data_IF_114026525825
#
_entry.id   IF_114026525825
#
_cell.length_a   1.000
_cell.length_b   1.000
_cell.length_c   1.000
_cell.angle_alpha   90.00
_cell.angle_beta   90.00
_cell.angle_gamma   90.00
#
_symmetry.space_group_name_H-M   'P 1'
#
loop_
_entity.id
_entity.type
_entity.pdbx_description
1 polymer ?
#
# COMPACT_ATOMS: atom_id res chain seq x y z
N UNK A 1 -6.49 -1.95 -29.21
CA UNK A 1 -7.87 -2.03 -29.18
C UNK A 1 -8.48 -2.91 -28.40
N UNK A 2 -8.40 -3.93 -29.07
CA UNK A 2 -8.60 -5.40 -28.47
C UNK A 2 -8.60 -5.87 -26.75
N UNK A 3 -7.42 -5.63 -26.48
CA UNK A 3 -6.95 -5.73 -25.33
C UNK A 3 -7.59 -5.15 -24.13
N UNK A 4 -7.93 -3.74 -24.09
CA UNK A 4 -9.15 -2.89 -23.44
C UNK A 4 -10.10 -3.71 -22.91
N UNK A 5 -10.50 -4.64 -24.33
CA UNK A 5 -12.13 -5.12 -23.96
C UNK A 5 -11.46 -6.19 -23.35
N UNK A 6 -11.01 -6.93 -23.61
CA UNK A 6 -10.29 -8.25 -22.65
C UNK A 6 -10.30 -7.85 -21.33
N UNK A 7 -9.72 -6.87 -21.10
CA UNK A 7 -9.55 -6.28 -19.60
C UNK A 7 -10.40 -5.90 -18.78
N UNK A 8 -11.53 -5.15 -19.36
CA UNK A 8 -12.52 -4.52 -18.94
C UNK A 8 -13.32 -5.88 -18.69
N UNK A 9 -14.06 -7.11 -19.37
CA UNK A 9 -14.60 -8.24 -19.63
C UNK A 9 -13.74 -9.08 -18.57
N UNK A 10 -12.61 -9.03 -18.28
CA UNK A 10 -12.49 -10.08 -17.14
C UNK A 10 -12.18 -9.25 -15.70
N UNK A 11 -12.07 -7.83 -15.82
CA UNK A 11 -12.30 -7.17 -14.36
C UNK A 11 -13.85 -7.34 -13.51
N UNK A 12 -14.61 -7.44 -15.09
CA UNK A 12 -16.03 -7.28 -14.54
C UNK A 12 -16.52 -8.84 -14.40
N UNK A 13 -15.95 -9.75 -15.00
CA UNK A 13 -16.52 -10.96 -14.50
C UNK A 13 -15.32 -12.37 -14.35
N UNK A 14 -14.55 -11.46 -13.62
CA UNK A 14 -13.23 -12.29 -12.80
C UNK A 14 -13.34 -13.69 -13.32
N UNK A 15 -12.92 -13.58 -14.42
CA UNK A 15 -12.42 -14.82 -15.27
C UNK A 15 -11.20 -15.20 -14.94
N UNK A 16 -10.18 -14.21 -14.41
CA UNK A 16 -9.07 -14.86 -14.33
C UNK A 16 -8.74 -15.37 -13.06
N UNK A 17 -7.52 -15.57 -12.43
CA UNK A 17 -7.19 -15.16 -10.90
C UNK A 17 -6.75 -14.50 -10.46
N UNK A 18 -5.89 -13.52 -11.47
CA UNK A 18 -5.46 -12.34 -11.63
C UNK A 18 -6.28 -11.43 -11.46
N UNK A 19 -7.09 -11.15 -11.77
CA UNK A 19 -8.83 -10.43 -11.54
C UNK A 19 -9.31 -10.69 -10.16
N UNK A 20 -9.41 -11.89 -9.69
CA UNK A 20 -10.02 -12.32 -8.28
C UNK A 20 -8.69 -11.65 -7.90
N UNK A 21 -7.74 -11.99 -7.43
CA UNK A 21 -6.47 -11.32 -6.61
C UNK A 21 -6.53 -10.14 -6.59
N UNK A 22 -6.49 -9.49 -7.69
CA UNK A 22 -6.75 -7.76 -7.99
C UNK A 22 -8.05 -7.39 -7.06
N UNK A 23 -9.17 -7.57 -7.10
CA UNK A 23 -9.81 -7.27 -6.52
C UNK A 23 -10.15 -7.70 -4.62
N UNK A 24 -9.36 -8.64 -4.34
CA UNK A 24 -9.39 -8.94 -3.02
C UNK A 24 -8.07 -8.34 -2.47
N UNK A 25 -7.31 -7.94 -3.35
CA UNK A 25 -6.06 -6.95 -2.94
C UNK A 25 -6.57 -5.33 -3.04
N UNK A 26 -7.37 -4.88 -3.99
CA UNK A 26 -7.96 -3.38 -3.81
C UNK A 26 -8.92 -3.44 -2.36
N UNK A 27 -9.70 -4.30 -1.98
CA UNK A 27 -10.46 -4.54 -0.53
C UNK A 27 -9.48 -4.68 0.86
N UNK A 28 -8.77 -5.00 0.60
CA UNK A 28 -8.07 -5.20 1.86
C UNK A 28 -6.74 -3.82 1.86
N UNK A 29 -6.55 -3.10 0.45
CA UNK A 29 -5.45 -1.82 0.68
C UNK A 29 -6.03 -0.79 0.63
N UNK A 30 -7.45 -0.55 0.16
CA UNK A 30 -8.13 0.57 -0.25
C UNK A 30 -7.47 0.98 -1.90
N UNK A 31 -6.52 0.15 -2.50
CA UNK A 31 -5.91 1.15 -3.79
C UNK A 31 -7.12 0.01 -5.16
N UNK A 32 -7.80 1.27 -6.29
CA UNK A 32 -8.50 0.39 -7.31
C UNK A 32 -8.08 -0.71 -7.60
N UNK A 33 -8.79 -1.33 -7.95
CA UNK A 33 -8.60 -2.70 -8.46
C UNK A 33 -7.81 -2.61 -9.78
N UNK A 34 -8.06 -1.51 -10.65
CA UNK A 34 -8.02 -1.18 -11.62
C UNK A 34 -6.01 -1.56 -11.58
N UNK A 35 -5.39 -0.91 -10.96
CA UNK A 35 -4.14 -0.33 -10.89
C UNK A 35 -3.48 -1.83 -9.84
N UNK A 36 -4.46 -2.65 -9.27
CA UNK A 36 -3.87 -3.57 -8.37
C UNK A 36 -3.84 -4.44 -9.65
N UNK A 37 -4.85 -4.85 -10.61
CA UNK A 37 -4.46 -5.65 -11.95
C UNK A 37 -3.47 -4.85 -13.21
N UNK A 38 -3.39 -4.00 -13.31
CA UNK A 38 -1.98 -3.63 -13.93
C UNK A 38 -0.41 -3.45 -13.69
N UNK A 39 -0.41 -4.26 -12.19
CA UNK A 39 0.65 -4.21 -11.38
C UNK A 39 1.09 -4.06 -9.82
N UNK A 40 0.06 -3.63 -9.82
CA UNK A 40 -0.03 -3.65 -8.01
C UNK A 40 0.13 -4.86 -7.42
N UNK A 41 -0.05 -6.35 -8.07
CA UNK A 41 -0.09 -7.35 -7.74
C UNK A 41 1.08 -7.77 -6.96
N UNK A 42 2.43 -7.12 -8.00
CA UNK A 42 3.76 -7.70 -8.33
C UNK A 42 4.63 -6.33 -7.40
N UNK A 43 3.95 -5.83 -6.65
CA UNK A 43 4.69 -4.66 -5.71
C UNK A 43 4.99 -5.08 -4.62
N UNK A 44 6.28 -4.83 -4.04
CA UNK A 44 6.76 -5.74 -3.38
C UNK A 44 7.78 -4.27 -2.17
N UNK A 45 7.89 -5.19 -0.99
CA UNK A 45 7.98 -3.82 0.14
C UNK A 45 9.24 -2.92 -0.54
N UNK A 46 9.88 -3.08 -1.00
CA UNK A 46 11.02 -2.48 -1.82
C UNK A 46 10.77 -1.32 -2.32
N UNK A 47 9.61 -1.12 -3.24
CA UNK A 47 9.03 -0.89 -4.00
C UNK A 47 8.17 0.68 -3.60
N UNK A 48 7.37 0.26 -2.18
CA UNK A 48 6.88 0.97 -1.30
C UNK A 48 7.04 1.81 -0.57
N UNK A 49 8.38 1.33 0.22
CA UNK A 49 9.32 1.89 1.29
C UNK A 49 9.48 3.27 1.11
N UNK A 50 10.04 3.70 -0.29
CA UNK A 50 10.60 5.37 -0.67
C UNK A 50 9.52 5.94 -0.89
N UNK A 51 8.24 5.68 -0.70
CA UNK A 51 7.27 6.80 -0.89
C UNK A 51 6.48 7.05 0.51
N UNK A 52 7.08 6.90 1.92
CA UNK A 52 7.02 6.58 2.97
C UNK A 52 7.83 7.71 3.87
N UNK A 53 7.67 8.66 4.85
CA UNK A 53 8.20 9.18 5.27
C UNK A 53 8.37 8.57 6.60
N UNK A 54 9.64 9.48 7.01
CA UNK A 54 10.12 8.82 8.63
C UNK A 54 10.22 10.66 9.48
N UNK A 55 10.17 10.48 10.49
CA UNK A 55 9.79 10.89 11.76
C UNK A 55 8.43 11.24 12.07
N UNK A 56 8.08 12.79 13.08
CA UNK A 56 6.81 12.79 13.64
C UNK A 56 5.86 13.05 12.10
N UNK A 57 4.97 12.85 12.03
CA UNK A 57 3.74 13.25 11.32
C UNK A 57 3.24 14.67 11.82
N UNK A 58 3.11 15.84 11.58
CA UNK A 58 3.02 17.34 11.48
C UNK A 58 1.61 17.92 11.86
N UNK A 59 0.13 16.86 11.12
CA UNK A 59 -1.35 17.17 10.68
C UNK A 59 -1.91 15.89 11.42
N UNK A 60 -2.93 16.18 12.62
CA UNK A 60 -4.23 15.24 12.84
C UNK A 60 -5.19 14.84 11.26
N UNK A 61 -4.22 13.97 10.59
CA UNK A 61 -5.36 13.11 9.52
C UNK A 61 -5.11 11.66 10.12
N UNK A 62 -5.56 11.36 8.82
CA UNK A 62 -5.41 9.72 9.29
C UNK A 62 -4.40 9.37 8.25
N UNK A 63 -3.26 8.31 8.82
CA UNK A 63 -2.64 7.54 7.92
C UNK A 63 -2.24 6.34 7.13
N UNK A 64 -1.55 6.29 6.57
CA UNK A 64 -1.13 4.71 6.45
C UNK A 64 0.56 4.97 6.82
N UNK A 65 0.25 3.77 8.25
CA UNK A 65 1.79 3.56 9.00
C UNK A 65 2.10 2.20 7.89
N UNK A 66 3.46 2.11 7.80
CA UNK A 66 4.21 0.76 7.12
C UNK A 66 5.35 0.76 8.30
N UNK A 67 5.58 -0.40 8.25
CA UNK A 67 6.65 -1.37 9.32
C UNK A 67 7.26 -2.24 8.77
N UNK A 68 8.72 -2.45 8.76
CA UNK A 68 9.27 -3.69 8.72
C UNK A 68 9.17 -4.46 9.73
N UNK A 69 8.75 -5.67 9.45
CA UNK A 69 8.66 -6.47 10.53
C UNK A 69 10.27 -7.60 10.72
N UNK A 70 10.45 -7.05 11.85
CA UNK A 70 11.76 -8.12 11.94
C UNK A 70 11.17 -9.78 12.64
N UNK A 71 12.01 -10.31 11.76
CA UNK A 71 11.66 -11.83 11.98
C UNK A 71 10.95 -12.78 11.08
N UNK A 72 10.23 -11.83 10.12
CA UNK A 72 9.09 -12.05 9.08
C UNK A 72 10.03 -12.36 7.97
N UNK A 73 11.18 -12.37 7.77
CA UNK A 73 12.31 -11.91 6.33
C UNK A 73 12.22 -10.64 6.33
N UNK A 74 11.39 -9.47 7.00
CA UNK A 74 11.57 -7.91 6.35
C UNK A 74 9.77 -7.70 5.85
N UNK A 75 9.28 -8.89 5.76
CA UNK A 75 7.67 -8.42 5.80
C UNK A 75 7.47 -7.04 6.51
N UNK A 76 6.94 -5.96 4.92
CA UNK A 76 6.50 -4.68 5.45
C UNK A 76 5.14 -5.00 5.36
N UNK A 77 4.28 -4.50 6.79
CA UNK A 77 3.15 -4.54 6.97
C UNK A 77 2.78 -2.95 6.88
N UNK A 78 1.67 -2.83 6.51
CA UNK A 78 1.03 -1.18 6.42
C UNK A 78 -0.65 -1.19 7.01
N UNK A 79 -0.95 -0.44 8.02
CA UNK A 79 -2.07 -0.12 8.65
C UNK A 79 -2.46 0.86 8.54
N UNK A 80 -3.92 1.64 8.77
CA UNK A 80 -4.29 3.05 9.09
C UNK A 80 -4.24 3.29 10.53
N UNK A 81 -4.16 4.38 10.96
CA UNK A 81 -3.99 4.82 11.78
C UNK A 81 -3.78 6.84 12.35
N UNK A 82 -4.89 7.10 13.13
CA UNK A 82 -4.59 8.71 13.27
C UNK A 82 -2.98 8.73 14.14
N UNK A 83 -2.86 10.14 14.06
CA UNK A 83 -1.53 10.11 15.50
C UNK A 83 -1.94 11.01 15.99
N UNK A 84 -1.67 10.60 17.72
CA UNK A 84 -1.71 11.78 18.49
C UNK A 84 -0.47 12.38 18.95
N UNK A 85 -0.22 13.73 18.84
CA UNK A 85 1.19 14.48 19.16
C UNK A 85 1.13 14.50 20.75
N UNK A 86 0.50 14.32 21.42
CA UNK A 86 -0.05 14.67 22.81
C UNK A 86 1.42 13.52 23.43
N UNK A 87 0.75 12.23 22.86
CA UNK A 87 1.54 11.41 23.71
C UNK A 87 2.39 10.38 22.27
N UNK A 88 3.01 10.80 21.45
CA UNK A 88 3.61 10.28 20.29
C UNK A 88 3.12 8.86 20.17
N UNK A 89 1.88 8.50 19.92
CA UNK A 89 1.49 7.45 19.48
C UNK A 89 0.60 7.22 18.25
N UNK A 90 0.33 5.99 17.71
CA UNK A 90 -0.78 5.93 16.81
C UNK A 90 -2.21 5.03 17.18
N UNK A 91 -3.20 5.77 17.25
CA UNK A 91 -4.16 5.48 16.93
C UNK A 91 -5.02 4.14 16.19
N UNK A 92 -5.37 3.25 16.71
CA UNK A 92 -6.43 2.65 15.45
C UNK A 92 -7.25 2.73 15.70
N UNK A 93 -8.40 3.31 14.35
CA UNK A 93 -10.08 3.01 14.88
C UNK A 93 -10.33 1.72 14.78
N UNK A 94 -9.33 0.66 13.97
CA UNK A 94 -10.61 -0.60 14.30
C UNK A 94 -10.47 -1.39 16.07
N UNK A 95 -9.25 -1.08 16.79
CA UNK A 95 -9.44 -1.61 18.27
C UNK A 95 -9.00 -0.64 18.81
N UNK A 96 -9.41 0.77 18.76
CA UNK A 96 -9.27 1.67 19.79
C UNK A 96 -8.01 1.48 20.43
N UNK A 97 -7.03 1.13 20.11
CA UNK A 97 -5.51 0.62 20.23
C UNK A 97 -4.57 1.41 19.92
N UNK A 98 -4.31 2.02 20.78
CA UNK A 98 -3.24 3.30 21.06
C UNK A 98 -1.63 2.45 20.89
N UNK A 99 -0.63 2.68 20.20
CA UNK A 99 0.43 2.05 19.93
C UNK A 99 1.32 3.13 20.34
N UNK A 100 1.98 3.52 20.77
CA UNK A 100 3.51 4.07 21.32
C UNK A 100 4.03 4.38 19.61
N UNK A 101 4.29 5.67 19.16
CA UNK A 101 5.41 5.34 17.43
C UNK A 101 6.90 4.93 17.94
N UNK A 102 7.36 4.05 16.82
CA UNK A 102 8.67 3.21 17.00
C UNK A 102 9.88 4.11 15.83
N UNK A 103 10.63 4.13 16.05
CA UNK A 103 11.55 5.06 15.41
C UNK A 103 11.69 4.49 13.85
N UNK A 104 11.23 3.30 13.30
CA UNK A 104 11.21 2.58 12.20
C UNK A 104 10.06 2.55 11.65
N UNK A 105 9.13 3.40 12.23
CA UNK A 105 7.64 3.96 11.62
C UNK A 105 7.70 4.66 10.84
N UNK A 106 7.48 4.35 9.14
CA UNK A 106 6.87 4.78 8.43
C UNK A 106 5.71 4.99 8.09
N UNK A 107 5.46 6.79 7.45
CA UNK A 107 4.10 7.02 7.56
C UNK A 107 3.57 7.58 6.36
N UNK A 108 2.47 7.46 5.87
CA UNK A 108 2.46 8.66 4.34
C UNK A 108 0.84 9.21 4.83
N UNK A 109 0.25 10.47 4.14
CA UNK A 109 -1.24 10.13 4.29
C UNK A 109 -1.77 9.75 3.54
N UNK A 110 -3.07 9.14 3.91
CA UNK A 110 -4.19 8.14 3.25
C UNK A 110 -4.30 8.95 1.86
N UNK A 111 -4.54 10.25 1.73
CA UNK A 111 -5.10 10.69 0.31
C UNK A 111 -3.68 10.73 -0.89
N UNK A 112 -2.27 10.13 0.22
CA UNK A 112 -0.79 10.36 -0.83
C UNK A 112 -1.02 8.77 -1.48
N UNK A 113 -1.76 7.78 -0.49
CA UNK A 113 -1.88 6.11 -0.25
C UNK A 113 -1.57 5.62 -1.95
N UNK A 114 -2.33 6.19 -2.29
CA UNK A 114 -2.82 5.57 -3.68
C UNK A 114 -1.54 5.97 -4.77
N UNK A 115 -1.37 7.38 -4.73
CA UNK A 115 -0.18 7.86 -5.67
C UNK A 115 0.96 7.42 -5.12
N UNK A 116 1.55 7.25 -4.20
CA UNK A 116 2.55 6.21 -3.77
C UNK A 116 2.48 5.12 -4.39
N UNK A 117 1.34 4.53 -4.70
CA UNK A 117 1.22 2.99 -4.96
C UNK A 117 1.43 3.28 -6.47
N UNK A 118 0.93 4.14 -7.20
CA UNK A 118 1.38 4.52 -8.24
C UNK A 118 2.23 4.08 -9.15
N UNK A 119 3.26 5.36 -7.75
CA UNK A 119 4.91 5.30 -8.24
C UNK A 119 5.80 3.94 -7.73
N UNK A 120 5.06 3.26 -6.84
CA UNK A 120 5.70 1.70 -6.60
C UNK A 120 5.32 1.05 -7.98
N UNK A 121 4.65 1.04 -8.54
CA UNK A 121 4.01 0.16 -9.72
C UNK A 121 5.01 0.19 -10.62
N UNK A 122 5.32 1.98 -10.93
CA UNK A 122 6.33 2.21 -11.95
C UNK A 122 7.82 1.79 -11.70
N UNK A 123 8.22 1.85 -10.19
CA UNK A 123 9.05 1.28 -9.78
C UNK A 123 9.48 0.00 -10.42
N UNK A 124 8.18 -1.05 -9.77
CA UNK A 124 8.43 -2.26 -10.32
C UNK A 124 8.24 -2.85 -11.33
N UNK A 125 8.09 -1.84 -12.37
CA UNK A 125 8.36 -2.57 -13.91
C UNK A 125 9.44 -2.15 -14.05
N UNK A 126 10.53 -1.30 -13.94
CA UNK A 126 11.65 -0.44 -14.57
C UNK A 126 12.53 -1.97 -13.91
N UNK A 127 11.81 -2.75 -12.15
CA UNK A 127 13.02 -3.62 -11.56
C UNK A 127 12.93 -4.76 -12.97
N UNK A 128 11.78 -5.32 -13.32
CA UNK A 128 11.40 -6.32 -13.98
C UNK A 128 11.98 -6.14 -15.61
N UNK A 129 12.22 -4.79 -16.01
CA UNK A 129 13.36 -4.77 -16.75
C UNK A 129 14.33 -4.56 -16.88
N UNK A 130 15.13 -4.66 -15.74
CA UNK A 130 16.46 -4.65 -15.71
C UNK A 130 16.37 -5.97 -15.55
N UNK A 131 16.10 -7.20 -15.39
CA UNK A 131 16.04 -8.41 -15.35
C UNK A 131 16.05 -9.43 -16.18
N UNK A 132 16.16 -8.75 -17.28
CA UNK A 132 15.88 -9.75 -18.42
C UNK A 132 16.65 -9.61 -19.40
#
# INVERSE_FOLDING_TARGET
MIGRIFRALDLSFCFTKRARDAQLASITTGVPVALMYDGGLEVQAEDLIPAFRKGQPKVETLYVVGRILDGTGGAFNVFHAMYDPETDSWMTRANEVSRKRAGDDLWLQIEEYEDAFRAAVGRMRKRAEYRC
#
